data_IF_535702845913
#
_entry.id   IF_535702845913
#
_cell.length_a   1.000
_cell.length_b   1.000
_cell.length_c   1.000
_cell.angle_alpha   90.00
_cell.angle_beta   90.00
_cell.angle_gamma   90.00
#
_symmetry.space_group_name_H-M   'P 1'
#
loop_
_entity.id
_entity.type
_entity.pdbx_description
1 polymer ?
#
# COMPACT_ATOMS: atom_id res chain seq x y z
N UNK A 1 20.95 -3.66 -27.43
CA UNK A 1 19.87 -3.25 -26.02
C UNK A 1 19.01 -3.23 -26.15
N UNK A 2 18.16 -3.82 -25.53
CA UNK A 2 16.94 -3.45 -25.58
C UNK A 2 16.02 -2.56 -25.04
N UNK A 3 15.65 -1.26 -25.06
CA UNK A 3 15.56 0.08 -24.41
C UNK A 3 13.72 -0.72 -24.15
N UNK A 4 14.06 -0.82 -22.83
CA UNK A 4 12.66 -0.94 -22.00
C UNK A 4 12.07 -0.06 -22.08
N UNK A 5 10.60 -0.15 -22.81
CA UNK A 5 9.65 0.57 -23.30
C UNK A 5 9.37 0.72 -21.68
N UNK A 6 9.17 2.59 -21.65
CA UNK A 6 8.14 2.72 -20.44
C UNK A 6 7.34 2.04 -19.66
N UNK A 7 6.53 1.62 -20.68
CA UNK A 7 5.12 0.57 -20.11
C UNK A 7 5.94 -0.14 -19.19
N UNK A 8 7.00 -1.01 -19.16
CA UNK A 8 7.36 -2.19 -18.25
C UNK A 8 7.50 -1.78 -17.12
N UNK A 9 8.49 -0.64 -16.96
CA UNK A 9 8.54 -0.24 -15.45
C UNK A 9 6.88 0.59 -14.95
N UNK A 10 6.22 0.73 -15.48
CA UNK A 10 5.01 1.10 -14.93
C UNK A 10 4.53 0.33 -14.31
N UNK A 11 4.10 -0.79 -15.25
CA UNK A 11 3.46 -2.21 -14.97
C UNK A 11 3.92 -2.55 -13.92
N UNK A 12 5.64 -3.32 -13.77
CA UNK A 12 6.17 -3.16 -12.29
C UNK A 12 6.16 -2.53 -10.98
N UNK A 13 5.55 -1.26 -11.44
CA UNK A 13 5.65 -0.43 -10.13
C UNK A 13 4.16 -0.45 -9.63
N UNK A 14 3.36 -0.62 -10.69
CA UNK A 14 1.93 -1.21 -9.55
C UNK A 14 1.93 -2.18 -9.06
N UNK A 15 2.34 -3.58 -9.65
CA UNK A 15 2.53 -5.04 -8.91
C UNK A 15 3.52 -4.21 -7.63
N UNK A 16 4.15 -3.93 -7.74
CA UNK A 16 4.87 -3.73 -6.35
C UNK A 16 4.53 -3.10 -5.46
N UNK A 17 3.28 -1.81 -6.09
CA UNK A 17 2.79 -1.71 -4.76
C UNK A 17 1.58 -2.52 -4.23
N UNK A 18 0.69 -3.07 -5.34
CA UNK A 18 -0.59 -3.85 -4.91
C UNK A 18 0.50 -5.03 -3.75
N UNK A 19 1.91 -5.82 -3.89
CA UNK A 19 2.29 -6.45 -2.79
C UNK A 19 2.38 -5.79 -1.64
N UNK A 20 2.80 -4.51 -1.72
CA UNK A 20 2.92 -3.86 -0.49
C UNK A 20 1.79 -3.81 0.33
N UNK A 21 0.76 -3.10 -0.39
CA UNK A 21 -0.35 -3.19 0.26
C UNK A 21 -1.37 -4.50 0.72
N UNK A 22 -1.04 -5.79 0.11
CA UNK A 22 -1.35 -6.88 0.27
C UNK A 22 -0.74 -7.39 1.89
N UNK A 23 0.53 -7.26 1.68
CA UNK A 23 1.50 -7.37 2.84
C UNK A 23 1.20 -6.63 4.25
N UNK A 24 0.77 -5.29 3.94
CA UNK A 24 0.24 -4.12 5.23
C UNK A 24 -0.93 -5.01 5.35
N UNK A 25 -2.04 -5.28 4.95
CA UNK A 25 -3.31 -5.97 5.49
C UNK A 25 -2.98 -7.11 6.02
N UNK A 26 -2.00 -7.80 5.32
CA UNK A 26 -1.94 -9.27 6.20
C UNK A 26 -1.08 -9.02 7.79
N UNK A 27 -0.12 -7.86 7.28
CA UNK A 27 0.37 -7.60 8.62
C UNK A 27 -0.89 -7.12 10.12
N UNK A 28 -1.51 -6.24 9.15
CA UNK A 28 -2.78 -5.89 10.37
C UNK A 28 -3.39 -6.93 10.70
N UNK A 29 -3.92 -7.94 9.83
CA UNK A 29 -4.38 -9.04 10.31
C UNK A 29 -3.81 -9.61 11.16
N UNK A 30 -3.20 -9.98 11.17
CA UNK A 30 -1.77 -10.61 12.40
C UNK A 30 -1.61 -9.83 13.76
N UNK A 31 -1.49 -8.98 13.65
CA UNK A 31 -1.28 -8.18 14.82
C UNK A 31 -2.82 -8.31 15.28
N UNK A 32 -4.01 -7.78 14.88
CA UNK A 32 -5.27 -8.05 15.49
C UNK A 32 -5.53 -9.68 16.09
N UNK A 33 -4.79 -10.80 15.29
CA UNK A 33 -5.30 -11.93 15.93
C UNK A 33 -4.34 -11.96 17.16
N UNK A 34 -3.06 -11.34 17.08
CA UNK A 34 -2.23 -11.55 18.30
C UNK A 34 -2.80 -10.77 19.69
N UNK A 35 -3.43 -9.48 19.55
CA UNK A 35 -4.27 -8.55 19.94
C UNK A 35 -5.41 -9.48 20.67
N UNK A 36 -6.12 -10.80 20.24
CA UNK A 36 -7.21 -11.19 20.51
C UNK A 36 -6.73 -12.36 21.50
N UNK A 37 -5.92 -13.19 20.77
CA UNK A 37 -5.38 -14.35 21.76
C UNK A 37 -4.31 -13.53 23.27
N UNK A 38 -3.75 -12.42 22.89
CA UNK A 38 -3.43 -11.47 24.23
C UNK A 38 -4.54 -11.65 25.25
N UNK A 39 -5.71 -10.91 24.79
CA UNK A 39 -6.69 -10.98 25.87
C UNK A 39 -7.72 -12.48 26.30
N UNK A 40 -7.73 -13.16 25.88
CA UNK A 40 -7.76 -14.58 26.19
C UNK A 40 -7.10 -15.09 26.61
N UNK A 41 -5.79 -14.79 26.58
CA UNK A 41 -4.41 -15.79 27.60
C UNK A 41 -4.78 -14.77 28.71
N UNK A 42 -4.66 -13.68 28.78
CA UNK A 42 -4.67 -12.24 30.13
C UNK A 42 -6.40 -13.34 30.94
N UNK A 43 -7.24 -13.08 30.46
CA UNK A 43 -8.69 -13.96 30.97
C UNK A 43 -8.65 -14.83 31.98
N UNK A 44 -7.89 -16.29 31.64
CA UNK A 44 -7.15 -17.49 31.84
C UNK A 44 -6.48 -17.25 32.91
N UNK A 45 -5.12 -16.51 32.74
CA UNK A 45 -4.26 -16.08 34.17
C UNK A 45 -4.60 -15.18 35.16
N UNK A 46 -5.71 -14.30 34.52
CA UNK A 46 -6.50 -13.40 35.69
C UNK A 46 -7.78 -14.01 36.40
N UNK A 47 -8.03 -15.08 36.02
CA UNK A 47 -8.96 -15.91 36.75
C UNK A 47 -8.48 -17.20 37.97
N UNK A 48 -7.17 -17.74 37.46
CA UNK A 48 -5.86 -17.97 38.44
C UNK A 48 -5.45 -17.13 39.01
N UNK A 49 -4.72 -15.76 39.39
CA UNK A 49 -3.87 -14.82 40.20
C UNK A 49 -4.83 -14.18 40.89
N UNK A 50 -4.62 -14.29 42.02
CA UNK A 50 -5.33 -12.74 42.98
C UNK A 50 -3.71 -12.35 43.96
N UNK A 51 -4.21 -10.47 43.81
CA UNK A 51 -3.53 -9.89 44.82
C UNK A 51 -2.42 -9.27 43.96
N UNK A 52 -1.06 -8.74 44.07
CA UNK A 52 -0.13 -7.70 43.62
C UNK A 52 0.17 -8.33 42.36
N UNK A 53 0.88 -9.96 41.95
CA UNK A 53 0.90 -10.18 41.07
C UNK A 53 -0.15 -9.91 39.57
N UNK A 54 -1.69 -9.84 39.76
CA UNK A 54 -3.08 -10.16 38.99
C UNK A 54 -2.37 -8.66 38.56
N UNK A 55 -2.49 -7.82 39.53
CA UNK A 55 -2.03 -6.24 38.91
C UNK A 55 -0.90 -5.84 37.77
N UNK A 56 0.01 -6.04 38.42
CA UNK A 56 1.29 -5.94 37.38
C UNK A 56 1.08 -6.77 36.05
N UNK A 57 0.50 -7.52 36.63
CA UNK A 57 0.33 -7.94 34.87
C UNK A 57 -1.13 -7.81 34.02
N UNK A 58 -2.38 -7.34 34.76
CA UNK A 58 -2.93 -6.41 33.95
C UNK A 58 -2.41 -4.99 33.76
N UNK A 59 -1.59 -4.62 34.29
CA UNK A 59 -0.75 -3.40 33.71
C UNK A 59 0.33 -3.75 32.45
N UNK A 60 0.80 -4.45 32.82
CA UNK A 60 1.98 -5.09 31.60
C UNK A 60 0.52 -5.51 29.99
N UNK A 61 -0.37 -5.80 30.48
CA UNK A 61 -1.24 -6.36 29.47
C UNK A 61 -1.86 -4.92 28.62
N UNK A 62 -2.43 -4.03 29.30
CA UNK A 62 -2.85 -2.56 29.39
C UNK A 62 -1.57 -1.93 28.18
N UNK A 63 -0.69 -2.06 28.74
CA UNK A 63 0.56 -1.41 28.19
C UNK A 63 0.95 -1.79 26.58
N UNK A 64 0.59 -3.32 26.82
CA UNK A 64 1.07 -4.45 25.43
C UNK A 64 -0.31 -3.88 24.67
N UNK A 65 -1.25 -3.68 24.71
CA UNK A 65 -2.20 -3.55 24.20
C UNK A 65 -2.60 -2.09 23.28
N UNK A 66 -1.90 -1.32 24.31
CA UNK A 66 -1.87 0.14 24.10
C UNK A 66 -0.79 0.27 22.70
N UNK A 67 0.03 -0.96 22.81
CA UNK A 67 1.63 -0.66 22.07
C UNK A 67 1.33 -1.57 20.54
N UNK A 68 0.32 -2.40 20.67
CA UNK A 68 -0.62 -3.41 19.27
C UNK A 68 -1.33 -1.96 18.67
N UNK A 69 -2.77 -1.41 19.22
CA UNK A 69 -3.19 -0.31 18.83
C UNK A 69 -2.48 0.82 18.55
N UNK A 70 -1.01 1.18 18.71
CA UNK A 70 -0.03 2.10 18.12
C UNK A 70 0.35 1.58 16.89
N UNK A 71 0.76 0.78 16.61
CA UNK A 71 1.60 -0.40 15.47
C UNK A 71 0.45 -0.42 14.39
N UNK A 72 -1.04 -0.96 14.16
CA UNK A 72 -2.15 -1.09 13.48
C UNK A 72 -2.52 0.60 13.11
N UNK A 73 -2.65 1.23 13.77
CA UNK A 73 -2.81 2.86 13.25
C UNK A 73 -1.71 3.36 12.75
N UNK A 74 -0.39 3.04 12.87
CA UNK A 74 1.00 3.23 12.10
C UNK A 74 0.74 2.48 10.48
N UNK A 75 0.27 1.39 10.42
CA UNK A 75 0.08 0.41 9.60
C UNK A 75 -0.80 0.57 8.73
N UNK A 76 -1.85 1.35 9.16
CA UNK A 76 -3.07 2.20 8.49
C UNK A 76 -3.02 3.28 8.20
N UNK A 77 -2.35 3.80 8.35
CA UNK A 77 -1.65 5.11 7.96
C UNK A 77 -0.93 5.07 6.92
N UNK A 78 0.07 3.93 7.06
CA UNK A 78 1.17 3.81 5.68
C UNK A 78 0.73 2.96 4.65
N UNK A 79 -0.31 2.50 4.95
CA UNK A 79 -1.40 1.91 4.07
C UNK A 79 -2.10 3.07 2.94
N UNK A 80 -2.51 3.98 3.81
CA UNK A 80 -3.50 4.72 3.32
C UNK A 80 -2.54 6.18 2.53
N UNK A 81 -1.34 6.11 3.00
CA UNK A 81 0.05 6.69 2.02
C UNK A 81 0.00 6.02 0.69
N UNK A 82 0.45 4.71 0.92
CA UNK A 82 0.73 3.69 -0.56
C UNK A 82 -0.52 4.17 -1.40
N UNK A 83 -1.47 3.96 -0.76
CA UNK A 83 -2.70 3.87 -1.86
C UNK A 83 -2.97 5.46 -2.79
N UNK A 84 -2.32 6.72 -1.80
CA UNK A 84 -2.47 8.00 -2.06
C UNK A 84 -1.26 8.50 -3.49
N UNK A 85 -0.15 7.16 -3.11
CA UNK A 85 0.69 7.41 -4.20
C UNK A 85 0.58 6.78 -5.09
N UNK A 86 -0.01 5.63 -4.92
CA UNK A 86 -0.36 4.96 -5.61
C UNK A 86 -1.34 5.58 -7.01
N UNK A 87 -2.81 6.35 -6.46
CA UNK A 87 -3.65 7.16 -7.28
C UNK A 87 -2.98 8.28 -7.75
N UNK A 88 -2.13 9.16 -7.06
CA UNK A 88 -1.39 9.77 -7.90
C UNK A 88 -0.43 9.47 -8.83
N UNK A 89 0.04 8.11 -8.79
CA UNK A 89 1.53 7.38 -9.92
C UNK A 89 0.37 7.19 -11.13
N UNK A 90 -0.89 6.95 -10.81
CA UNK A 90 -1.98 6.25 -12.16
C UNK A 90 -2.24 7.13 -13.16
N UNK A 91 -2.53 8.65 -12.05
CA UNK A 91 -3.10 9.79 -12.78
C UNK A 91 -1.56 10.37 -13.73
N UNK A 92 -0.53 10.13 -13.27
CA UNK A 92 0.67 10.47 -13.82
C UNK A 92 1.24 9.75 -15.52
N UNK A 93 0.59 8.51 -15.82
CA UNK A 93 0.83 7.50 -16.27
C UNK A 93 -0.42 8.12 -17.51
N UNK A 94 -1.71 8.38 -17.11
CA UNK A 94 -2.68 8.75 -17.94
C UNK A 94 -2.31 9.73 -18.80
N UNK A 95 -1.60 10.81 -18.31
CA UNK A 95 -1.49 12.09 -18.78
C UNK A 95 0.27 11.75 -19.37
N UNK A 96 1.31 10.69 -18.94
CA UNK A 96 1.69 10.33 -20.45
C UNK A 96 1.50 9.57 -21.54
N UNK A 97 0.41 8.64 -21.72
CA UNK A 97 -0.21 8.01 -22.93
C UNK A 97 -0.92 9.17 -23.24
N UNK A 98 -1.55 9.91 -22.68
CA UNK A 98 -2.36 11.08 -23.76
C UNK A 98 -1.33 12.42 -24.36
N UNK A 99 -0.40 12.16 -23.68
CA UNK A 99 0.42 12.80 -24.50
C UNK A 99 1.51 12.34 -25.64
N UNK A 100 1.82 11.11 -25.42
CA UNK A 100 2.50 9.85 -26.79
C UNK A 100 1.37 9.69 -27.99
N UNK A 101 -0.13 10.11 -27.57
CA UNK A 101 -1.42 9.52 -28.21
C UNK A 101 -0.59 11.10 -29.50
N UNK A 102 -1.03 11.94 -28.70
CA UNK A 102 -0.76 13.40 -28.84
C UNK A 102 -0.01 13.46 -29.61
N UNK A 103 1.60 13.02 -29.79
CA UNK A 103 2.90 13.05 -30.26
C UNK A 103 2.70 12.27 -31.75
N UNK A 104 2.03 11.12 -31.58
CA UNK A 104 1.73 10.06 -32.38
C UNK A 104 0.50 10.31 -33.69
N UNK A 105 -0.53 11.19 -33.24
CA UNK A 105 -1.68 11.64 -34.31
C UNK A 105 -0.77 13.33 -35.08
N UNK A 106 -0.02 14.26 -33.99
CA UNK A 106 0.73 15.28 -34.85
C UNK A 106 1.50 14.63 -35.79
N UNK A 107 2.27 13.59 -35.32
CA UNK A 107 3.59 13.16 -36.64
C UNK A 107 2.56 12.38 -38.09
N UNK A 108 1.55 11.75 -37.66
CA UNK A 108 0.67 11.36 -38.63
C UNK A 108 -0.07 12.36 -39.74
N UNK A 109 -0.27 13.51 -39.12
CA UNK A 109 -1.07 14.56 -39.55
C UNK A 109 0.18 15.33 -40.86
N UNK A 110 1.52 15.10 -39.97
CA UNK A 110 2.77 16.01 -40.90
C UNK A 110 3.03 15.68 -42.11
N UNK A 111 2.86 13.89 -41.92
CA UNK A 111 3.84 12.59 -43.00
C UNK A 111 2.20 12.98 -43.85
N UNK A 112 0.55 13.07 -43.23
CA UNK A 112 -0.62 13.19 -44.74
C UNK A 112 -0.37 14.58 -45.38
N UNK A 113 0.24 15.47 -45.11
CA UNK A 113 0.49 17.05 -45.77
C UNK A 113 1.55 16.97 -46.34
N UNK A 114 2.54 16.64 -46.32
CA UNK A 114 3.90 16.55 -46.76
C UNK A 114 3.84 15.66 -48.37
N UNK A 115 3.03 14.89 -48.66
CA UNK A 115 2.49 14.05 -49.50
C UNK A 115 1.48 14.99 -50.53
N UNK A 116 0.95 15.77 -50.11
CA UNK A 116 -0.59 16.38 -51.17
C UNK A 116 0.11 17.56 -51.88
N UNK A 117 1.45 18.36 -51.35
CA UNK A 117 2.44 19.01 -52.16
C UNK A 117 3.14 18.79 -53.51
N UNK A 118 2.67 17.87 -53.79
CA UNK A 118 3.82 16.96 -54.53
C UNK A 118 2.88 16.76 -56.19
N UNK A 119 2.02 16.95 -56.08
CA UNK A 119 1.11 16.37 -57.18
C UNK A 119 0.48 17.87 -58.10
#
# INVERSE_FOLDING_TARGET
MSEAMPNSDLRQSEETIRELLNSLDQEVGLLNQSRTKLSSATDQVAAGWTGEAARQFASGQTEANFNLDRLVRALENLRELVRMSRDDFSQQEQEQIAEMQRAHSGLGDMSSRGFDHLA
#
